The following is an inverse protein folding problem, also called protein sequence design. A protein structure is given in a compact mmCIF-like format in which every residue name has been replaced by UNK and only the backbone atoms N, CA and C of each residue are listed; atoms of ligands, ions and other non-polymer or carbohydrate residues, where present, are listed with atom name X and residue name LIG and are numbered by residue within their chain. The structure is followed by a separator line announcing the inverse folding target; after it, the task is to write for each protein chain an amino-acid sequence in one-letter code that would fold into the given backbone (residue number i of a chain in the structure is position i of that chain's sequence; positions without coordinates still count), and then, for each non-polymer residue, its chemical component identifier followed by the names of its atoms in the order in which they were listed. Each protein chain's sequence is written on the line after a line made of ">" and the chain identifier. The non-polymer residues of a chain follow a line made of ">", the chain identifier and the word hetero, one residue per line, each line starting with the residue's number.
data_IF_851896789724
#
_entry.id   IF_851896789724
#
_cell.length_a   1.000
_cell.length_b   1.000
_cell.length_c   1.000
_cell.angle_alpha   90.00
_cell.angle_beta   90.00
_cell.angle_gamma   90.00
#
_symmetry.space_group_name_H-M   'P 1'
#
loop_
_entity.id
_entity.type
_entity.pdbx_description
1 polymer ?
#
# COMPACT_ATOMS: atom_id res chain seq x y z
N UNK A 1 -0.18 -9.52 -25.09
CA UNK A 1 -0.16 -8.49 -24.24
C UNK A 1 -1.36 -7.04 -24.07
N UNK A 2 -1.91 -6.66 -23.47
CA UNK A 2 -3.13 -6.05 -23.59
C UNK A 2 -3.45 -4.78 -22.95
N UNK A 3 -2.17 -3.80 -23.14
CA UNK A 3 -1.31 -2.81 -22.09
C UNK A 3 -2.99 -1.49 -21.95
N UNK A 4 -3.66 -1.17 -22.94
CA UNK A 4 -4.83 -0.32 -23.23
C UNK A 4 -5.94 -1.47 -22.21
N UNK A 5 -6.21 -2.12 -22.36
CA UNK A 5 -7.03 -2.50 -21.13
C UNK A 5 -7.72 -2.98 -20.07
N UNK A 6 -8.46 -2.76 -19.64
CA UNK A 6 -9.01 -2.25 -18.03
C UNK A 6 -8.95 -3.16 -17.49
N UNK A 7 -7.89 -3.00 -16.27
CA UNK A 7 -7.03 -4.43 -15.41
C UNK A 7 -8.12 -4.34 -13.91
N UNK A 8 -8.36 -2.84 -13.19
CA UNK A 8 -9.03 -2.65 -12.62
C UNK A 8 -10.23 -1.73 -12.60
N UNK A 9 -11.42 -1.92 -12.37
CA UNK A 9 -12.02 -0.92 -11.93
C UNK A 9 -13.11 -1.02 -10.74
N UNK A 10 -13.44 0.46 -10.11
CA UNK A 10 -13.80 0.32 -8.50
C UNK A 10 -14.52 1.41 -8.70
N UNK A 11 -15.17 2.35 -7.47
CA UNK A 11 -15.84 3.47 -7.41
C UNK A 11 -14.78 4.79 -7.55
N UNK A 12 -13.57 4.79 -7.24
CA UNK A 12 -12.83 5.56 -7.40
C UNK A 12 -12.14 5.56 -8.64
N UNK A 13 -12.97 4.76 -9.91
CA UNK A 13 -12.33 5.36 -11.13
C UNK A 13 -11.87 3.96 -11.75
N UNK A 14 -11.03 3.77 -12.82
CA UNK A 14 -10.78 2.69 -13.58
C UNK A 14 -8.97 3.06 -14.06
N UNK A 15 -8.64 1.58 -14.36
CA UNK A 15 -6.92 1.57 -14.06
C UNK A 15 -6.88 0.85 -15.35
N UNK A 16 -6.43 0.98 -16.24
CA UNK A 16 -5.78 0.28 -17.71
C UNK A 16 -4.73 -0.69 -16.94
N UNK A 17 -3.86 -1.87 -17.63
CA UNK A 17 -3.16 -2.49 -17.13
C UNK A 17 -1.92 -1.54 -17.15
N UNK A 18 -1.38 -0.99 -18.06
CA UNK A 18 -0.14 -0.01 -18.06
C UNK A 18 -0.36 1.08 -16.79
N UNK A 19 -1.46 2.05 -17.24
CA UNK A 19 -1.45 2.81 -15.88
C UNK A 19 -1.36 2.06 -14.24
N UNK A 20 -2.01 0.91 -14.51
CA UNK A 20 -1.50 0.42 -12.69
C UNK A 20 -0.91 -0.06 -12.49
N UNK A 21 0.37 -0.81 -13.69
CA UNK A 21 1.53 -1.00 -13.94
C UNK A 21 2.87 0.23 -13.16
N UNK A 22 2.60 1.06 -14.01
CA UNK A 22 3.24 2.90 -13.81
C UNK A 22 3.21 2.99 -12.56
N UNK A 23 1.83 3.07 -12.15
CA UNK A 23 1.61 3.64 -10.68
C UNK A 23 2.44 3.23 -9.86
N UNK A 24 2.32 1.39 -9.53
CA UNK A 24 2.77 0.24 -8.39
C UNK A 24 4.36 0.30 -9.06
N UNK A 25 4.86 0.76 -10.07
CA UNK A 25 6.18 1.14 -10.07
C UNK A 25 7.16 2.25 -9.54
N UNK A 26 6.16 3.50 -9.57
CA UNK A 26 6.41 4.80 -8.63
C UNK A 26 6.31 4.25 -7.25
N UNK A 27 5.38 3.94 -6.83
CA UNK A 27 4.99 3.02 -5.60
C UNK A 27 6.60 2.31 -4.98
N UNK A 28 6.70 1.42 -6.11
CA UNK A 28 7.71 0.40 -5.75
C UNK A 28 9.36 1.19 -5.35
N UNK A 29 9.42 2.15 -6.13
CA UNK A 29 10.55 3.25 -6.60
C UNK A 29 11.07 3.81 -4.71
N UNK A 30 9.51 4.53 -4.61
CA UNK A 30 9.40 4.78 -3.29
C UNK A 30 9.76 4.02 -1.90
N UNK A 31 8.98 2.62 -2.17
CA UNK A 31 9.54 1.85 -0.73
C UNK A 31 11.27 1.07 -0.93
N UNK A 32 11.50 1.42 -2.00
CA UNK A 32 13.20 0.98 -2.24
C UNK A 32 13.65 2.22 -1.15
N UNK A 33 13.42 3.21 -2.06
CA UNK A 33 14.57 4.70 -1.25
C UNK A 33 14.02 4.65 0.47
N UNK A 34 12.87 4.07 1.09
CA UNK A 34 12.87 4.26 2.28
C UNK A 34 13.92 2.72 2.71
N UNK A 35 14.17 1.80 2.34
CA UNK A 35 14.98 0.63 2.44
C UNK A 35 14.28 -0.54 2.72
N UNK A 36 13.16 -0.21 1.73
CA UNK A 36 12.37 -1.79 1.67
C UNK A 36 13.16 -2.61 0.12
N UNK A 37 13.24 -3.79 0.94
CA UNK A 37 13.58 -4.75 -0.29
C UNK A 37 13.28 -6.27 0.10
N UNK A 38 14.16 -7.53 -0.66
CA UNK A 38 13.85 -8.47 -0.22
C UNK A 38 13.56 -9.32 1.46
N UNK A 39 12.95 -9.70 1.31
CA UNK A 39 12.25 -10.52 2.83
C UNK A 39 11.67 -9.11 3.93
N UNK A 40 11.59 -7.58 3.30
CA UNK A 40 10.69 -6.66 4.28
C UNK A 40 9.11 -7.53 4.34
N UNK A 41 8.50 -6.74 5.22
CA UNK A 41 7.19 -6.15 5.06
C UNK A 41 6.61 -4.81 5.09
N UNK A 42 5.92 -4.96 4.49
CA UNK A 42 5.15 -3.41 4.44
C UNK A 42 3.61 -4.09 4.75
N UNK A 43 3.25 -2.40 6.11
CA UNK A 43 1.75 -3.09 5.92
C UNK A 43 0.95 -2.16 4.84
N UNK A 44 -0.36 -2.46 4.66
CA UNK A 44 -1.27 -1.93 3.87
C UNK A 44 -2.25 -1.73 4.69
N UNK A 45 -2.33 -0.38 4.80
CA UNK A 45 -3.78 0.09 5.36
C UNK A 45 -4.59 0.96 4.46
N UNK A 46 -5.36 0.32 3.46
CA UNK A 46 -6.12 1.08 2.32
C UNK A 46 -7.46 0.70 2.12
N UNK A 47 -8.72 1.67 1.87
CA UNK A 47 -9.93 0.93 1.82
C UNK A 47 -10.20 0.15 0.21
N UNK A 48 -11.08 -0.63 -0.22
CA UNK A 48 -10.71 -1.09 -1.44
C UNK A 48 -11.10 0.03 -2.37
N UNK A 49 -10.40 0.35 -3.48
CA UNK A 49 -9.88 0.60 -4.53
C UNK A 49 -8.99 0.62 -5.63
N UNK A 50 -8.55 1.14 -6.83
CA UNK A 50 -7.84 1.25 -7.28
C UNK A 50 -6.22 1.70 -6.59
N UNK A 51 -6.24 2.43 -6.04
CA UNK A 51 -5.31 2.44 -4.86
C UNK A 51 -4.52 1.24 -3.98
N UNK A 52 -5.70 -0.09 -3.62
CA UNK A 52 -5.36 -0.88 -2.94
C UNK A 52 -4.14 -1.68 -4.05
N UNK A 53 -4.50 -2.25 -5.08
CA UNK A 53 -4.28 -2.91 -6.13
C UNK A 53 -3.06 -2.20 -6.31
N UNK A 54 -2.47 -0.76 -6.61
CA UNK A 54 -1.44 0.17 -7.33
C UNK A 54 -0.51 -0.64 -5.50
N UNK A 55 -0.92 0.17 -4.61
CA UNK A 55 0.02 -0.80 -3.10
C UNK A 55 0.13 -2.30 -3.27
N UNK A 56 -0.46 -2.94 -3.30
CA UNK A 56 -0.10 -4.20 -3.35
C UNK A 56 0.88 -5.02 -4.52
N UNK A 57 0.66 -4.28 -5.86
CA UNK A 57 1.81 -4.63 -6.86
C UNK A 57 3.39 -3.79 -6.54
N UNK A 58 2.76 -2.72 -6.37
CA UNK A 58 4.45 -1.73 -5.67
C UNK A 58 4.94 -2.47 -4.96
N UNK A 59 4.24 -3.06 -3.72
CA UNK A 59 5.14 -3.75 -2.52
C UNK A 59 5.74 -5.13 -3.42
N UNK A 60 4.88 -5.55 -4.02
CA UNK A 60 5.62 -7.19 -4.65
C UNK A 60 6.80 -6.47 -5.15
N UNK A 61 6.70 -5.37 -5.82
CA UNK A 61 7.96 -5.06 -7.39
C UNK A 61 9.01 -4.31 -6.51
N UNK A 62 8.82 -4.18 -4.92
CA UNK A 62 9.87 -3.50 -4.14
C UNK A 62 10.64 -5.53 -3.36
N UNK A 63 10.11 -5.86 -3.91
CA UNK A 63 10.42 -6.89 -3.68
C UNK A 63 9.93 -7.96 -2.43
N UNK A 64 8.90 -6.87 -1.47
CA UNK A 64 8.43 -7.02 0.11
C UNK A 64 7.25 -7.76 -0.03
N UNK A 65 6.76 -8.28 1.14
CA UNK A 65 5.79 -9.15 1.38
C UNK A 65 4.73 -7.82 2.66
N UNK A 66 3.22 -8.24 1.51
CA UNK A 66 2.09 -6.69 1.91
C UNK A 66 1.96 -7.64 3.01
N UNK A 67 1.70 -7.12 4.51
CA UNK A 67 0.38 -7.50 5.51
C UNK A 67 -0.90 -6.30 5.38
N UNK A 68 -2.14 -7.01 5.09
CA UNK A 68 -3.15 -6.74 4.79
C UNK A 68 -3.52 -5.57 6.25
N UNK A 69 -4.04 -4.51 6.44
CA UNK A 69 -4.43 -3.98 7.61
C UNK A 69 -6.49 -3.64 7.14
N UNK A 70 -6.70 -4.19 7.95
CA UNK A 70 -8.20 -4.07 7.43
C UNK A 70 -8.94 -2.65 8.19
N UNK A 71 -9.13 -1.41 7.42
CA UNK A 71 -9.86 0.07 7.72
C UNK A 71 -10.92 -0.16 9.26
N UNK A 72 -11.54 -1.14 8.93
CA UNK A 72 -12.81 -1.34 9.38
C UNK A 72 -12.76 -1.79 11.27
N UNK A 73 -11.33 -2.46 11.91
CA UNK A 73 -10.62 -2.34 12.92
C UNK A 73 -10.41 -1.31 13.33
N UNK A 74 -10.90 -1.00 14.95
CA UNK A 74 -10.35 -0.10 16.00
C UNK A 74 -9.30 0.37 15.79
N UNK A 75 -9.02 2.14 15.92
CA UNK A 75 -8.02 2.76 15.47
C UNK A 75 -6.74 1.70 16.75
N UNK A 76 -6.60 1.53 18.20
CA UNK A 76 -6.24 1.04 18.70
C UNK A 76 -5.51 -0.61 18.21
N UNK A 77 -6.65 -1.14 17.75
CA UNK A 77 -6.53 -2.56 16.91
C UNK A 77 -5.26 -2.35 16.12
N UNK A 78 -5.64 -1.59 15.24
CA UNK A 78 -4.52 -1.19 14.20
C UNK A 78 -3.19 -0.66 14.52
N UNK A 79 -3.54 -0.18 15.76
CA UNK A 79 -1.63 0.15 16.14
C UNK A 79 -1.16 -1.21 16.45
N UNK A 80 -1.86 -1.93 17.39
CA UNK A 80 -1.58 -2.91 17.39
C UNK A 80 -1.03 -4.46 16.64
N UNK A 81 -2.15 -4.12 15.82
CA UNK A 81 -1.50 -4.52 14.47
C UNK A 81 -0.12 -4.33 13.49
N UNK A 82 -0.24 -2.94 13.01
CA UNK A 82 0.76 -2.29 12.66
C UNK A 82 2.22 -3.01 13.31
N UNK A 83 2.16 -2.89 14.79
CA UNK A 83 3.32 -3.05 15.49
C UNK A 83 3.52 -4.65 15.26
N UNK A 84 2.89 -5.39 15.47
CA UNK A 84 2.68 -6.81 15.42
C UNK A 84 3.45 -7.58 13.83
N UNK A 85 3.00 -6.47 13.25
CA UNK A 85 4.01 -6.42 11.79
C UNK A 85 5.22 -7.04 11.57
N UNK A 86 5.85 -5.94 12.61
CA UNK A 86 7.16 -5.62 12.47
C UNK A 86 7.67 -5.06 11.14
N UNK A 87 6.99 -4.39 10.53
CA UNK A 87 7.03 -3.63 9.25
C UNK A 87 7.51 -2.24 9.43
N UNK A 88 9.02 -1.72 8.67
CA UNK A 88 9.14 -1.07 8.80
C UNK A 88 8.01 0.70 8.46
N UNK A 89 7.49 -0.10 7.20
CA UNK A 89 6.72 0.95 6.09
C UNK A 89 5.22 0.56 6.64
N UNK A 90 4.00 1.52 6.68
CA UNK A 90 2.63 1.26 6.06
C UNK A 90 2.48 2.16 5.23
N UNK A 91 1.89 1.85 3.91
CA UNK A 91 1.09 2.24 2.92
C UNK A 91 -0.07 2.32 3.08
N UNK A 92 -0.85 4.00 3.22
CA UNK A 92 -2.06 4.42 3.55
C UNK A 92 -2.54 5.20 2.92
N UNK A 93 -3.76 5.96 3.14
CA UNK A 93 -4.42 7.17 2.61
C UNK A 93 -4.20 8.14 3.25
N UNK A 94 -4.42 9.42 3.12
CA UNK A 94 -5.13 10.52 3.55
C UNK A 94 -5.93 10.40 5.01
N UNK A 95 -6.72 10.12 4.36
CA UNK A 95 -7.67 10.04 5.48
C UNK A 95 -7.71 8.96 6.85
N UNK A 96 -6.98 7.94 6.40
CA UNK A 96 -6.90 6.33 7.19
C UNK A 96 -5.20 7.05 7.64
N UNK A 97 -4.57 8.13 7.68
CA UNK A 97 -3.33 8.09 8.04
C UNK A 97 -2.72 8.26 9.56
N UNK A 98 -3.94 9.41 10.32
CA UNK A 98 -4.12 9.35 11.69
C UNK A 98 -3.94 7.59 12.43
N UNK A 99 -4.85 6.82 11.92
CA UNK A 99 -4.95 5.23 12.47
C UNK A 99 -3.09 4.76 12.39
N UNK A 100 -2.70 5.10 11.88
CA UNK A 100 -1.32 4.45 11.95
C UNK A 100 -0.02 5.24 12.79
N UNK A 101 -0.48 6.69 13.10
CA UNK A 101 0.20 7.77 14.14
C UNK A 101 0.36 6.79 15.25
N UNK A 102 1.51 6.90 15.88
CA UNK A 102 2.09 6.48 16.92
C UNK A 102 2.99 4.96 17.35
N UNK A 103 2.80 4.82 16.10
CA UNK A 103 3.23 3.25 15.57
C UNK A 103 4.83 3.57 15.26
N UNK A 104 5.36 1.99 15.26
CA UNK A 104 7.00 2.61 14.73
C UNK A 104 7.57 2.51 13.54
N UNK A 105 6.62 2.25 12.90
CA UNK A 105 6.48 2.23 11.12
C UNK A 105 6.19 3.43 10.27
N UNK A 106 7.28 3.77 9.44
CA UNK A 106 7.19 5.12 8.95
C UNK A 106 5.75 5.28 7.82
N UNK A 107 5.24 6.03 7.93
CA UNK A 107 3.59 6.04 6.96
C UNK A 107 4.05 6.35 5.97
N UNK A 108 3.91 6.26 4.39
CA UNK A 108 3.97 6.51 3.41
C UNK A 108 2.62 6.75 2.64
N UNK A 109 2.18 7.86 2.13
CA UNK A 109 1.29 8.23 1.60
C UNK A 109 0.94 7.92 0.53
N UNK A 110 0.05 7.29 0.26
CA UNK A 110 -0.34 6.51 -1.25
C UNK A 110 -1.06 7.74 -2.37
N UNK A 111 -0.18 8.80 -2.92
CA UNK A 111 -1.21 9.65 -4.00
C UNK A 111 -1.95 9.04 -4.51
N UNK A 112 -3.11 9.78 -4.58
CA UNK A 112 -4.59 9.16 -5.87
C UNK A 112 -4.30 9.85 -7.28
#
# INVERSE_FOLDING_TARGET
>A
RTPHATAVRSRDGELSYAELDARADVLAHRLRGLGVGRGARVGVLLERGTGLLVALLGVLKADAAYVPLDPLHPARRIGSLIEGTEAAVVVTSGPLAERAEGTRARTLLLDA
#
